data_IF_145248203885
#
_entry.id   IF_145248203885
#
_cell.length_a   1.000
_cell.length_b   1.000
_cell.length_c   1.000
_cell.angle_alpha   90.00
_cell.angle_beta   90.00
_cell.angle_gamma   90.00
#
_symmetry.space_group_name_H-M   'P 1'
#
loop_
_entity.id
_entity.type
_entity.pdbx_description
1 polymer ?
#
# COMPACT_ATOMS: atom_id res chain seq x y z
N UNK A 1 -11.31 -23.29 -2.79
CA UNK A 1 -10.38 -22.87 -4.49
C UNK A 1 -8.85 -23.13 -4.09
N UNK A 2 -8.17 -23.33 -5.20
CA UNK A 2 -6.66 -23.18 -5.19
C UNK A 2 -6.51 -22.61 -6.78
N UNK A 3 -5.63 -21.48 -6.38
CA UNK A 3 -5.33 -20.72 -7.69
C UNK A 3 -3.84 -20.48 -7.49
N UNK A 4 -3.28 -20.55 -8.49
CA UNK A 4 -1.68 -20.67 -9.40
C UNK A 4 -1.45 -19.91 -10.30
N UNK A 5 -1.15 -18.26 -10.33
CA UNK A 5 -0.18 -17.78 -11.11
C UNK A 5 0.53 -18.10 -12.01
N UNK A 6 -0.18 -18.34 -13.82
CA UNK A 6 1.13 -18.81 -14.42
C UNK A 6 2.44 -17.43 -14.44
N UNK A 7 3.26 -18.17 -15.29
CA UNK A 7 4.56 -17.59 -15.24
C UNK A 7 4.41 -16.17 -16.31
N UNK A 8 3.50 -15.80 -17.01
CA UNK A 8 2.85 -15.53 -17.71
C UNK A 8 2.13 -13.73 -16.79
N UNK A 9 1.22 -14.44 -16.48
CA UNK A 9 0.53 -13.78 -15.09
C UNK A 9 1.18 -13.43 -14.07
N UNK A 10 2.54 -13.99 -13.43
CA UNK A 10 3.20 -13.41 -12.55
C UNK A 10 4.09 -12.02 -13.22
N UNK A 11 4.82 -12.38 -14.62
CA UNK A 11 5.30 -11.00 -15.08
C UNK A 11 4.35 -10.17 -15.25
N UNK A 12 3.21 -10.35 -15.52
CA UNK A 12 2.33 -8.90 -16.00
C UNK A 12 1.97 -8.33 -14.55
N UNK A 13 2.04 -9.34 -13.76
CA UNK A 13 1.74 -8.49 -11.85
C UNK A 13 2.75 -7.71 -11.35
N UNK A 14 3.80 -8.41 -11.67
CA UNK A 14 5.12 -7.79 -11.22
C UNK A 14 5.61 -5.85 -12.36
N UNK A 15 5.02 -6.00 -13.23
CA UNK A 15 5.35 -5.07 -14.12
C UNK A 15 4.15 -4.15 -13.63
N UNK A 16 2.87 -4.72 -12.98
CA UNK A 16 1.54 -4.11 -12.50
C UNK A 16 1.93 -3.41 -11.43
N UNK A 17 2.60 -3.95 -10.40
CA UNK A 17 3.29 -3.57 -9.18
C UNK A 17 4.23 -2.79 -9.20
N UNK A 18 5.14 -2.57 -10.05
CA UNK A 18 5.57 -2.58 -9.80
C UNK A 18 7.57 -3.00 -9.21
N UNK A 19 7.12 -4.26 -9.03
CA UNK A 19 8.02 -5.11 -8.60
C UNK A 19 9.01 -5.67 -9.45
N UNK A 20 9.98 -5.62 -9.11
CA UNK A 20 11.55 -5.93 -10.20
C UNK A 20 11.14 -8.03 -10.80
N UNK A 21 10.85 -8.48 -9.84
CA UNK A 21 10.27 -9.90 -9.95
C UNK A 21 9.36 -10.31 -9.50
N UNK A 22 8.47 -11.24 -9.66
CA UNK A 22 7.30 -11.97 -8.51
C UNK A 22 7.09 -13.70 -8.91
N UNK A 23 7.94 -14.16 -8.26
CA UNK A 23 8.52 -15.47 -8.63
C UNK A 23 7.73 -16.64 -8.78
N UNK A 24 6.92 -16.54 -8.08
CA UNK A 24 5.40 -17.20 -8.00
C UNK A 24 4.11 -16.90 -6.86
N UNK A 25 3.06 -17.05 -7.51
CA UNK A 25 1.87 -16.62 -6.70
C UNK A 25 0.68 -17.58 -6.58
N UNK A 26 0.59 -18.07 -5.24
CA UNK A 26 -1.07 -19.15 -5.01
C UNK A 26 -1.57 -18.60 -4.21
N UNK A 27 -2.74 -18.64 -4.05
CA UNK A 27 -3.56 -18.48 -3.09
C UNK A 27 -4.90 -19.88 -3.09
N UNK A 28 -5.34 -19.82 -1.44
CA UNK A 28 -6.32 -20.73 -0.87
C UNK A 28 -7.14 -19.73 -0.52
N UNK A 29 -8.67 -20.22 -1.49
CA UNK A 29 -9.71 -19.04 -1.14
C UNK A 29 -10.66 -20.00 -1.21
N UNK A 30 -11.61 -19.07 -0.43
CA UNK A 30 -13.21 -19.78 -0.43
C UNK A 30 -14.21 -18.21 -0.29
N UNK A 31 -14.97 -18.55 -1.11
CA UNK A 31 -16.57 -17.38 -1.31
C UNK A 31 -17.73 -17.86 -0.89
N UNK A 32 -17.96 -17.26 0.48
CA UNK A 32 -19.57 -17.79 1.01
C UNK A 32 -20.37 -16.36 0.70
N UNK A 33 -21.79 -17.16 0.24
CA UNK A 33 -22.84 -15.88 0.09
C UNK A 33 -23.43 -16.36 1.59
N UNK A 34 -23.53 -14.95 1.85
CA UNK A 34 -24.33 -14.91 3.31
C UNK A 34 -25.63 -14.23 3.64
N UNK A 35 -26.14 -14.52 4.78
CA UNK A 35 -27.89 -13.95 4.60
C UNK A 35 -27.77 -12.13 4.76
N UNK A 36 -28.52 -11.97 3.37
CA UNK A 36 -28.11 -10.37 3.40
C UNK A 36 -27.80 -10.20 2.28
N UNK A 37 -27.26 -11.02 1.82
CA UNK A 37 -26.58 -10.60 0.13
C UNK A 37 -25.40 -10.44 0.33
N UNK A 38 -24.40 -10.47 1.26
CA UNK A 38 -22.85 -10.42 1.53
C UNK A 38 -22.96 -11.47 0.74
N UNK A 39 -21.40 -11.05 0.18
CA UNK A 39 -20.66 -12.31 -0.66
C UNK A 39 -19.18 -11.98 0.27
N UNK A 40 -18.62 -13.20 1.17
CA UNK A 40 -17.59 -13.57 2.27
C UNK A 40 -16.51 -13.80 1.35
N UNK A 41 -15.56 -13.20 1.16
CA UNK A 41 -14.46 -13.63 0.36
C UNK A 41 -13.14 -14.15 2.04
N UNK A 42 -12.73 -15.25 1.66
CA UNK A 42 -11.61 -15.88 2.77
C UNK A 42 -10.45 -16.28 1.94
N UNK A 43 -8.84 -15.80 2.28
CA UNK A 43 -8.24 -16.96 2.17
C UNK A 43 -6.95 -16.44 2.16
N UNK A 44 -5.84 -17.51 1.77
CA UNK A 44 -4.23 -17.57 2.38
C UNK A 44 -3.85 -17.46 0.93
N UNK A 45 -2.70 -16.00 1.11
CA UNK A 45 -2.00 -16.16 -0.54
C UNK A 45 -0.39 -16.03 0.23
N UNK A 46 0.32 -16.61 -0.93
CA UNK A 46 1.43 -17.02 -0.76
C UNK A 46 2.31 -16.58 -2.19
N UNK A 47 3.43 -15.98 -2.05
CA UNK A 47 4.51 -15.46 -3.37
C UNK A 47 5.90 -15.20 -2.38
N UNK A 48 6.60 -14.92 -3.90
CA UNK A 48 7.95 -14.74 -3.81
C UNK A 48 7.86 -13.09 -4.43
N UNK A 49 8.00 -12.16 -3.74
CA UNK A 49 8.13 -10.97 -4.61
C UNK A 49 9.93 -10.11 -4.55
N UNK A 50 10.36 -9.60 -5.08
CA UNK A 50 11.67 -8.61 -5.39
C UNK A 50 11.62 -7.63 -6.01
N UNK A 51 11.88 -6.34 -4.80
CA UNK A 51 11.56 -5.31 -5.16
C UNK A 51 12.99 -4.46 -4.93
N UNK A 52 13.11 -2.94 -5.29
CA UNK A 52 14.31 -2.24 -5.14
C UNK A 52 14.39 -1.66 -3.59
N UNK A 53 15.85 -1.90 -2.90
CA UNK A 53 15.79 -1.16 -1.81
C UNK A 53 15.58 0.27 -2.04
N UNK A 54 14.98 0.65 -1.34
CA UNK A 54 14.67 2.72 -1.06
C UNK A 54 15.35 3.19 -0.73
N UNK A 55 16.66 2.86 -0.28
CA UNK A 55 17.98 3.48 -0.20
C UNK A 55 18.68 2.79 -1.13
N UNK A 56 19.20 1.82 -1.55
CA UNK A 56 20.19 1.44 -2.69
C UNK A 56 19.80 1.24 -4.27
N UNK A 57 18.49 0.94 -4.14
CA UNK A 57 18.21 0.14 -5.30
C UNK A 57 18.20 -1.23 -5.74
N UNK A 58 19.08 -1.51 -4.51
CA UNK A 58 19.54 -3.16 -4.67
C UNK A 58 18.59 -3.67 -4.61
N UNK A 59 18.60 -5.26 -5.44
CA UNK A 59 16.94 -6.30 -4.98
C UNK A 59 16.83 -6.62 -3.85
N UNK A 60 15.57 -6.59 -2.99
CA UNK A 60 15.25 -7.21 -1.83
C UNK A 60 14.28 -8.38 -2.25
N UNK A 61 14.60 -9.40 -1.96
CA UNK A 61 13.60 -10.84 -2.21
C UNK A 61 12.39 -10.63 -0.46
N UNK A 62 11.27 -10.98 -0.78
CA UNK A 62 10.26 -10.59 0.31
C UNK A 62 9.97 -11.88 0.10
N UNK A 63 9.69 -13.00 1.13
CA UNK A 63 8.48 -13.99 1.40
C UNK A 63 7.09 -13.72 1.54
N UNK A 64 6.03 -13.67 1.08
CA UNK A 64 4.55 -13.26 1.50
C UNK A 64 3.83 -14.29 2.08
N UNK A 65 3.38 -14.75 2.86
CA UNK A 65 2.19 -15.88 3.40
C UNK A 65 1.29 -15.27 4.16
N UNK A 66 0.51 -14.33 3.70
CA UNK A 66 -0.77 -13.54 4.81
C UNK A 66 -2.11 -14.36 4.32
N UNK A 67 -2.82 -14.16 5.29
CA UNK A 67 -4.82 -14.45 4.93
C UNK A 67 -5.14 -13.19 4.96
N UNK A 68 -6.02 -13.21 4.35
CA UNK A 68 -6.96 -11.79 4.03
C UNK A 68 -8.49 -12.36 4.61
N UNK A 69 -9.45 -11.57 4.40
CA UNK A 69 -11.31 -11.92 4.68
C UNK A 69 -11.39 -10.46 4.05
N UNK A 70 -12.51 -10.54 2.85
CA UNK A 70 -13.04 -9.07 2.57
C UNK A 70 -14.66 -9.79 2.62
N UNK A 71 -15.36 -8.77 2.46
CA UNK A 71 -17.10 -8.69 2.44
C UNK A 71 -17.50 -7.94 1.24
N UNK A 72 -18.25 -8.13 0.49
CA UNK A 72 -18.63 -7.68 -0.63
C UNK A 72 -20.40 -7.50 -0.28
N UNK A 73 -20.87 -6.37 -0.52
CA UNK A 73 -22.59 -6.55 -0.86
C UNK A 73 -23.03 -5.47 -1.96
N UNK A 74 -23.60 -5.91 -2.53
CA UNK A 74 -24.79 -5.30 -3.69
C UNK A 74 -25.06 -4.32 -2.74
N UNK A 75 -25.23 -2.82 -3.07
CA UNK A 75 -26.30 -1.55 -3.39
C UNK A 75 -25.84 -0.85 -1.85
N UNK A 76 -24.30 -0.52 -1.49
CA UNK A 76 -24.02 -0.15 -0.18
C UNK A 76 -24.74 1.15 0.49
N UNK A 77 -25.33 1.74 -0.56
CA UNK A 77 -26.36 3.42 -0.14
C UNK A 77 -27.77 2.87 0.88
N UNK A 78 -27.79 1.65 1.18
CA UNK A 78 -28.71 1.34 1.83
C UNK A 78 -28.65 1.59 3.75
N UNK A 79 -26.98 1.49 3.82
CA UNK A 79 -26.25 1.64 4.87
C UNK A 79 -25.45 3.27 5.29
N UNK A 80 -26.56 4.00 4.51
CA UNK A 80 -25.86 5.03 5.28
C UNK A 80 -27.23 5.93 5.80
N UNK A 81 -27.12 6.66 7.13
CA UNK A 81 -27.89 7.17 8.13
C UNK A 81 -28.64 8.54 7.44
N UNK A 82 -30.06 8.15 7.05
CA UNK A 82 -31.08 8.79 6.72
C UNK A 82 -31.20 10.51 6.99
N UNK A 83 -30.49 10.63 8.55
CA UNK A 83 -30.56 12.22 8.41
C UNK A 83 -29.11 12.78 8.18
N UNK A 84 -28.02 12.27 8.55
CA UNK A 84 -26.50 12.65 8.17
C UNK A 84 -26.12 12.37 6.76
N UNK A 85 -26.59 11.43 6.36
CA UNK A 85 -26.07 10.98 4.78
C UNK A 85 -24.71 10.23 5.27
N UNK A 86 -23.72 9.74 6.26
CA UNK A 86 -22.85 9.19 6.85
C UNK A 86 -23.20 7.92 6.89
N UNK A 87 -22.08 7.23 6.47
CA UNK A 87 -21.85 5.86 6.41
C UNK A 87 -22.02 4.94 8.37
N UNK A 88 -22.98 4.30 8.13
CA UNK A 88 -23.13 3.59 9.76
C UNK A 88 -22.14 2.36 9.65
N UNK A 89 -21.03 3.37 10.65
CA UNK A 89 -19.88 2.34 10.43
C UNK A 89 -20.24 1.45 11.38
N UNK A 90 -20.21 0.13 11.87
CA UNK A 90 -20.13 -0.52 12.76
C UNK A 90 -18.69 -0.52 13.04
N UNK A 91 -18.06 -0.38 14.05
CA UNK A 91 -16.45 -0.42 14.64
C UNK A 91 -15.83 -1.30 14.66
N UNK A 92 -16.84 -2.73 15.07
CA UNK A 92 -16.44 -4.18 15.26
C UNK A 92 -16.39 -4.93 13.84
N UNK A 93 -17.17 -4.74 12.83
CA UNK A 93 -17.22 -5.78 11.37
C UNK A 93 -15.80 -4.61 10.99
N UNK A 94 -15.98 -5.42 9.48
CA UNK A 94 -15.03 -5.40 8.18
C UNK A 94 -16.23 -4.53 7.68
N UNK A 95 -15.97 -2.86 7.01
CA UNK A 95 -17.01 -2.77 6.34
C UNK A 95 -16.82 -3.41 4.59
N UNK A 96 -17.93 -3.47 4.21
CA UNK A 96 -18.09 -4.17 2.92
C UNK A 96 -17.72 -3.26 1.81
N UNK A 97 -16.97 -4.16 0.91
CA UNK A 97 -16.90 -3.47 -0.45
C UNK A 97 -17.88 -3.76 -1.48
N UNK A 98 -17.91 -2.71 -2.34
CA UNK A 98 -19.49 -2.41 -3.38
C UNK A 98 -18.90 -3.89 -4.53
N UNK A 99 -19.87 -4.53 -4.14
CA UNK A 99 -20.16 -5.33 -5.29
C UNK A 99 -20.39 -5.03 -6.77
N UNK A 100 -19.30 -4.69 -7.46
CA UNK A 100 -19.79 -4.09 -9.08
C UNK A 100 -20.54 -5.32 -9.66
N UNK A 101 -21.76 -5.33 -10.20
CA UNK A 101 -22.03 -6.15 -11.36
C UNK A 101 -22.47 -7.79 -10.65
N UNK A 102 -22.89 -8.41 -11.36
CA UNK A 102 -22.85 -9.84 -10.48
C UNK A 102 -21.67 -11.05 -10.78
N UNK A 103 -20.66 -10.43 -11.07
CA UNK A 103 -18.89 -11.45 -11.20
C UNK A 103 -18.14 -11.33 -10.34
N UNK A 104 -17.18 -11.55 -9.48
CA UNK A 104 -16.40 -11.36 -8.60
C UNK A 104 -15.58 -11.79 -9.45
N UNK A 105 -14.03 -11.69 -9.44
CA UNK A 105 -12.85 -11.40 -10.01
C UNK A 105 -12.10 -12.34 -9.14
N UNK A 106 -11.60 -13.60 -8.59
CA UNK A 106 -11.06 -13.58 -7.47
C UNK A 106 -9.90 -13.75 -7.61
N UNK A 107 -9.29 -13.88 -9.19
CA UNK A 107 -7.67 -13.30 -9.96
C UNK A 107 -7.34 -12.02 -9.33
N UNK A 108 -8.40 -11.23 -9.27
CA UNK A 108 -7.97 -9.87 -9.02
C UNK A 108 -7.99 -9.26 -7.94
N UNK A 109 -8.52 -10.19 -7.02
CA UNK A 109 -8.73 -10.06 -5.27
C UNK A 109 -7.42 -10.30 -4.97
N UNK A 110 -7.61 -11.33 -5.15
CA UNK A 110 -5.51 -12.05 -4.91
C UNK A 110 -4.78 -11.17 -5.21
N UNK A 111 -4.48 -10.21 -6.74
CA UNK A 111 -3.79 -9.37 -7.15
C UNK A 111 -3.59 -8.58 -6.12
N UNK A 112 -4.57 -8.18 -5.64
CA UNK A 112 -4.75 -6.51 -5.10
C UNK A 112 -4.03 -6.80 -3.85
N UNK A 113 -4.28 -7.47 -2.70
CA UNK A 113 -4.19 -8.61 -2.01
C UNK A 113 -2.42 -8.61 -1.70
N UNK A 114 -2.17 -9.23 -2.91
CA UNK A 114 -0.28 -9.29 -3.01
C UNK A 114 0.01 -7.67 -2.86
N UNK A 115 -0.56 -6.71 -3.35
CA UNK A 115 -0.08 -5.53 -3.25
C UNK A 115 0.10 -4.65 -1.38
N UNK A 116 -0.72 -5.21 -1.24
CA UNK A 116 -1.43 -4.66 0.30
C UNK A 116 -0.50 -5.16 1.59
N UNK A 117 0.01 -6.60 0.68
CA UNK A 117 0.35 -7.32 2.13
C UNK A 117 2.25 -7.04 1.62
N UNK A 118 2.63 -6.72 0.45
CA UNK A 118 3.86 -6.11 0.07
C UNK A 118 4.46 -5.24 1.08
N UNK A 119 5.76 -5.25 1.32
CA UNK A 119 6.31 -4.18 2.14
C UNK A 119 6.80 -3.03 1.12
N UNK A 120 6.51 -1.95 1.74
CA UNK A 120 5.91 -0.40 1.10
C UNK A 120 7.09 0.16 0.73
N UNK A 121 8.12 -0.54 1.67
CA UNK A 121 9.59 0.62 1.29
C UNK A 121 10.59 -0.63 2.19
N UNK A 122 11.04 -1.44 1.09
CA UNK A 122 12.28 -2.58 1.22
C UNK A 122 13.18 -2.10 1.54
N UNK A 123 14.01 -2.67 2.80
CA UNK A 123 15.43 -1.98 3.12
C UNK A 123 16.29 -3.11 3.03
N UNK A 124 17.18 -3.03 2.32
CA UNK A 124 18.39 -4.08 2.63
C UNK A 124 18.84 -3.78 4.11
N UNK A 125 18.83 -5.17 4.88
CA UNK A 125 19.46 -5.08 6.52
C UNK A 125 20.65 -4.72 6.75
N UNK A 126 21.17 -3.66 7.26
CA UNK A 126 22.24 -3.43 7.94
C UNK A 126 22.48 -2.41 6.90
N UNK A 127 21.59 -1.46 6.38
CA UNK A 127 21.99 -0.01 5.26
C UNK A 127 21.15 0.86 6.41
N UNK A 128 21.80 2.10 6.21
CA UNK A 128 21.01 2.68 6.89
C UNK A 128 21.26 4.33 5.68
N UNK A 129 20.41 5.47 6.42
CA UNK A 129 20.31 6.24 5.72
C UNK A 129 21.06 6.76 5.82
N UNK A 130 21.86 7.13 6.18
CA UNK A 130 23.49 7.92 6.62
C UNK A 130 24.48 7.45 5.40
N UNK A 131 24.73 5.98 5.25
CA UNK A 131 25.18 5.33 4.30
C UNK A 131 25.14 5.50 2.73
N UNK A 132 24.09 5.81 2.40
CA UNK A 132 24.01 6.47 1.24
C UNK A 132 23.50 8.25 0.88
N UNK A 133 23.64 9.04 1.94
CA UNK A 133 23.74 10.29 2.01
C UNK A 133 24.38 10.79 1.35
N UNK A 134 24.72 11.58 0.53
CA UNK A 134 26.10 12.62 0.34
C UNK A 134 26.64 13.05 1.21
N UNK A 135 27.82 12.54 1.39
CA UNK A 135 28.64 12.91 2.69
C UNK A 135 28.55 14.55 1.91
N UNK A 136 28.77 15.70 3.53
CA UNK A 136 28.66 16.44 2.99
C UNK A 136 30.35 17.18 2.85
N UNK A 137 30.15 17.39 1.02
CA UNK A 137 31.67 17.77 0.75
C UNK A 137 32.44 18.93 1.87
N UNK A 138 33.09 19.03 2.79
CA UNK A 138 33.67 19.58 3.32
C UNK A 138 34.12 21.09 2.91
N UNK A 139 33.49 21.95 3.06
CA UNK A 139 33.26 22.96 1.83
C UNK A 139 32.07 23.90 2.59
N UNK A 140 32.64 24.43 3.79
CA UNK A 140 32.02 25.77 4.01
C UNK A 140 31.85 26.18 2.94
N UNK A 141 30.42 26.95 2.77
CA UNK A 141 30.49 28.10 1.87
C UNK A 141 30.94 28.75 2.64
N UNK A 142 32.66 29.07 2.55
CA UNK A 142 32.88 30.89 3.22
C UNK A 142 32.16 31.53 2.32
N UNK A 143 30.62 32.09 2.73
CA UNK A 143 30.09 33.17 3.06
C UNK A 143 30.21 33.95 4.32
N UNK A 144 30.37 35.01 4.18
CA UNK A 144 30.29 35.86 5.86
C UNK A 144 29.51 35.43 5.86
N UNK A 145 29.26 35.16 7.81
CA UNK A 145 28.52 34.85 8.63
C UNK A 145 27.30 35.83 8.43
N UNK A 146 26.08 34.91 7.82
CA UNK A 146 24.98 35.66 7.64
C UNK A 146 24.03 34.91 6.43
N UNK A 147 24.50 34.26 5.69
CA UNK A 147 23.86 33.74 4.25
C UNK A 147 24.25 32.41 4.16
N UNK A 148 23.85 31.76 4.94
CA UNK A 148 23.04 30.51 4.60
C UNK A 148 21.78 30.26 3.91
N UNK A 149 22.17 30.39 1.93
CA UNK A 149 20.86 30.55 1.54
C UNK A 149 21.13 28.46 1.41
N UNK A 150 19.54 28.42 1.93
CA UNK A 150 18.89 27.02 1.87
C UNK A 150 17.16 27.26 1.62
N UNK A 151 16.74 26.03 0.99
CA UNK A 151 15.36 26.43 0.28
C UNK A 151 14.49 26.87 1.26
N UNK A 152 14.52 27.03 2.36
CA UNK A 152 13.19 27.11 4.00
C UNK A 152 13.94 28.28 4.11
N UNK A 153 15.04 29.02 3.88
CA UNK A 153 15.36 30.05 4.54
C UNK A 153 14.48 31.70 5.02
N UNK A 154 13.41 31.57 3.81
CA UNK A 154 12.24 32.28 4.49
C UNK A 154 11.37 31.84 5.29
N UNK A 155 11.21 30.72 6.02
CA UNK A 155 10.53 30.53 7.18
C UNK A 155 10.75 30.73 8.15
N UNK A 156 12.17 30.85 8.74
CA UNK A 156 12.33 31.72 9.71
C UNK A 156 11.15 33.29 9.99
N UNK A 157 11.07 34.02 9.24
CA UNK A 157 10.16 34.84 8.98
C UNK A 157 8.42 34.50 9.25
N UNK A 158 8.08 33.69 9.04
CA UNK A 158 6.89 33.13 9.46
C UNK A 158 7.10 32.63 10.99
N UNK A 159 8.08 32.22 11.58
CA UNK A 159 7.75 31.90 13.11
C UNK A 159 6.91 32.96 14.03
N UNK A 160 7.57 34.06 13.66
CA UNK A 160 7.48 35.60 14.63
C UNK A 160 6.09 36.11 13.48
N UNK A 161 5.21 35.50 12.96
CA UNK A 161 4.33 36.48 12.11
C UNK A 161 2.88 35.67 12.90
N UNK A 162 2.04 36.43 13.90
CA UNK A 162 1.19 36.02 14.14
C UNK A 162 -0.02 35.50 13.16
N UNK A 163 -0.25 34.61 13.20
CA UNK A 163 -0.96 34.00 12.89
C UNK A 163 -2.85 34.89 12.72
N UNK A 164 -2.83 34.71 11.04
CA UNK A 164 -4.43 35.60 10.87
C UNK A 164 -5.37 34.54 11.32
N UNK A 165 -6.02 35.05 12.63
CA UNK A 165 -6.97 34.35 12.86
C UNK A 165 -8.20 34.67 11.44
N UNK A 166 -8.64 33.13 11.51
CA UNK A 166 -10.38 33.40 10.94
C UNK A 166 -11.43 33.60 11.98
#
# INVERSE_FOLDING_TARGET
MDIVASEAECAALAKRFGFLDLKDLAARVTVDLQLGGQVVVEGRLRGKIVQACVLTLEPVAQELDDVFRIVFKKNLAEELDPESGEAVLNAQADAPEPLAGNMLDVGEIVAEQLSLVAEPYPRRPGVKLEDVLPKPKGGARRGAPGQQRHPFAGLAALRDKPRRGR
#
